data_IF_952709691811
#
_entry.id   IF_952709691811
#
_cell.length_a   1.000
_cell.length_b   1.000
_cell.length_c   1.000
_cell.angle_alpha   90.00
_cell.angle_beta   90.00
_cell.angle_gamma   90.00
#
_symmetry.space_group_name_H-M   'P 1'
#
loop_
_entity.id
_entity.type
_entity.pdbx_description
1 polymer ?
#
# COMPACT_ATOMS: atom_id res chain seq x y z
N UNK A 1 -6.82 12.86 -13.95
CA UNK A 1 -7.13 11.91 -15.05
C UNK A 1 -5.85 11.48 -15.75
N UNK A 2 -5.81 10.23 -16.23
CA UNK A 2 -4.63 9.62 -16.82
C UNK A 2 -5.01 8.25 -17.38
N UNK A 3 -4.02 7.44 -17.74
CA UNK A 3 -4.14 6.11 -18.35
C UNK A 3 -4.59 5.05 -17.33
N UNK A 4 -5.58 5.38 -16.49
CA UNK A 4 -6.22 4.45 -15.57
C UNK A 4 -6.80 3.26 -16.35
N UNK A 5 -6.84 2.09 -15.72
CA UNK A 5 -7.53 0.89 -16.17
C UNK A 5 -8.52 0.57 -15.05
N UNK A 6 -9.43 1.52 -14.79
CA UNK A 6 -10.40 1.41 -13.72
C UNK A 6 -11.60 0.59 -14.20
N UNK A 7 -11.97 -0.44 -13.44
CA UNK A 7 -13.15 -1.25 -13.70
C UNK A 7 -14.40 -0.52 -13.17
N UNK A 8 -14.42 -0.28 -11.86
CA UNK A 8 -15.57 0.21 -11.09
C UNK A 8 -15.18 0.92 -9.78
N UNK A 9 -13.89 1.18 -9.57
CA UNK A 9 -13.36 1.86 -8.40
C UNK A 9 -13.74 3.33 -8.38
N UNK A 10 -13.52 3.97 -7.23
CA UNK A 10 -13.62 5.40 -7.05
C UNK A 10 -12.19 5.95 -7.02
N UNK A 11 -11.98 7.04 -7.74
CA UNK A 11 -10.78 7.86 -7.76
C UNK A 11 -11.29 9.30 -7.67
N UNK A 12 -10.94 10.03 -6.61
CA UNK A 12 -11.50 11.37 -6.41
C UNK A 12 -10.96 12.37 -7.45
N UNK A 13 -11.57 13.55 -7.52
CA UNK A 13 -11.22 14.62 -8.45
C UNK A 13 -9.75 15.04 -8.38
N UNK A 14 -9.09 14.87 -7.22
CA UNK A 14 -7.69 15.25 -7.02
C UNK A 14 -6.76 14.04 -6.85
N UNK A 15 -7.32 12.83 -6.82
CA UNK A 15 -6.54 11.60 -6.91
C UNK A 15 -6.07 11.42 -8.36
N UNK A 16 -5.20 10.44 -8.63
CA UNK A 16 -4.71 10.21 -9.98
C UNK A 16 -4.37 8.74 -10.16
N UNK A 17 -4.59 8.23 -11.37
CA UNK A 17 -4.12 6.92 -11.79
C UNK A 17 -3.49 7.02 -13.18
N UNK A 18 -2.40 6.28 -13.40
CA UNK A 18 -1.62 6.32 -14.64
C UNK A 18 -1.06 4.90 -14.83
N UNK A 19 -1.28 4.32 -16.03
CA UNK A 19 -0.93 2.95 -16.43
C UNK A 19 -1.07 1.93 -15.29
N UNK A 20 -2.19 1.97 -14.56
CA UNK A 20 -2.43 1.17 -13.37
C UNK A 20 -3.88 0.71 -13.36
N UNK A 21 -4.18 -0.38 -12.65
CA UNK A 21 -5.48 -1.06 -12.72
C UNK A 21 -6.16 -0.97 -11.35
N UNK A 22 -7.49 -0.83 -11.33
CA UNK A 22 -8.23 -0.62 -10.10
C UNK A 22 -9.52 -1.44 -10.12
N UNK A 23 -9.73 -2.22 -9.07
CA UNK A 23 -10.87 -3.12 -8.93
C UNK A 23 -11.61 -2.79 -7.63
N UNK A 24 -12.74 -2.06 -7.74
CA UNK A 24 -13.59 -1.65 -6.60
C UNK A 24 -12.79 -0.95 -5.49
N UNK A 25 -11.76 -0.18 -5.83
CA UNK A 25 -10.94 0.54 -4.86
C UNK A 25 -11.63 1.84 -4.49
N UNK A 26 -11.11 2.51 -3.45
CA UNK A 26 -11.59 3.79 -2.98
C UNK A 26 -10.34 4.63 -2.77
N UNK A 27 -10.04 5.50 -3.74
CA UNK A 27 -8.80 6.24 -3.83
C UNK A 27 -9.17 7.70 -3.55
N UNK A 28 -8.76 8.22 -2.39
CA UNK A 28 -9.10 9.57 -1.92
C UNK A 28 -7.82 10.37 -1.73
N UNK A 29 -7.72 11.51 -2.40
CA UNK A 29 -6.53 12.35 -2.55
C UNK A 29 -5.23 11.53 -2.76
N UNK A 30 -5.31 10.40 -3.47
CA UNK A 30 -4.22 9.43 -3.56
C UNK A 30 -3.81 9.14 -5.00
N UNK A 31 -2.66 8.48 -5.13
CA UNK A 31 -1.97 8.29 -6.40
C UNK A 31 -1.71 6.80 -6.59
N UNK A 32 -2.18 6.25 -7.70
CA UNK A 32 -2.06 4.84 -8.07
C UNK A 32 -1.33 4.80 -9.41
N UNK A 33 0.00 4.62 -9.43
CA UNK A 33 0.77 4.83 -10.66
C UNK A 33 1.72 3.67 -11.01
N UNK A 34 2.16 3.66 -12.27
CA UNK A 34 3.18 2.77 -12.83
C UNK A 34 2.92 1.29 -12.53
N UNK A 35 1.95 0.69 -13.20
CA UNK A 35 1.49 -0.68 -13.03
C UNK A 35 1.18 -1.05 -11.58
N UNK A 36 0.61 -0.12 -10.82
CA UNK A 36 0.04 -0.46 -9.53
C UNK A 36 -1.28 -1.15 -9.84
N UNK A 37 -1.71 -2.02 -8.95
CA UNK A 37 -2.93 -2.79 -9.08
C UNK A 37 -3.57 -2.77 -7.70
N UNK A 38 -4.86 -2.41 -7.60
CA UNK A 38 -5.57 -2.40 -6.33
C UNK A 38 -6.86 -3.20 -6.48
N UNK A 39 -7.30 -3.81 -5.38
CA UNK A 39 -8.48 -4.64 -5.32
C UNK A 39 -9.12 -4.37 -3.95
N UNK A 40 -10.37 -3.91 -3.95
CA UNK A 40 -11.19 -3.62 -2.76
C UNK A 40 -10.44 -2.91 -1.62
N UNK A 41 -9.53 -1.99 -1.95
CA UNK A 41 -8.66 -1.33 -0.98
C UNK A 41 -9.01 0.15 -0.87
N UNK A 42 -8.68 0.74 0.27
CA UNK A 42 -8.86 2.15 0.59
C UNK A 42 -7.47 2.79 0.56
N UNK A 43 -7.29 3.85 -0.23
CA UNK A 43 -6.10 4.69 -0.21
C UNK A 43 -6.59 6.07 0.21
N UNK A 44 -5.89 6.72 1.13
CA UNK A 44 -6.28 8.01 1.67
C UNK A 44 -5.02 8.86 1.82
N UNK A 45 -4.96 9.96 1.07
CA UNK A 45 -3.83 10.89 1.00
C UNK A 45 -2.47 10.18 0.82
N UNK A 46 -2.42 9.11 0.02
CA UNK A 46 -1.29 8.19 -0.10
C UNK A 46 -0.78 8.07 -1.54
N UNK A 47 0.40 7.47 -1.73
CA UNK A 47 0.98 7.19 -3.04
C UNK A 47 1.41 5.74 -3.08
N UNK A 48 1.14 5.11 -4.22
CA UNK A 48 1.47 3.72 -4.48
C UNK A 48 2.04 3.62 -5.90
N UNK A 49 3.13 2.85 -6.04
CA UNK A 49 3.85 2.67 -7.29
C UNK A 49 4.14 1.19 -7.47
N UNK A 50 3.87 0.66 -8.67
CA UNK A 50 4.07 -0.72 -9.11
C UNK A 50 3.74 -1.80 -8.07
N UNK A 51 2.74 -1.59 -7.23
CA UNK A 51 2.44 -2.49 -6.11
C UNK A 51 1.14 -3.22 -6.40
N UNK A 52 0.89 -4.34 -5.71
CA UNK A 52 -0.30 -5.15 -5.88
C UNK A 52 -0.92 -5.21 -4.49
N UNK A 53 -2.12 -4.65 -4.34
CA UNK A 53 -2.72 -4.43 -3.06
C UNK A 53 -4.15 -4.98 -3.08
N UNK A 54 -4.52 -5.73 -2.03
CA UNK A 54 -5.82 -6.37 -1.92
C UNK A 54 -6.32 -6.17 -0.48
N UNK A 55 -7.56 -5.68 -0.37
CA UNK A 55 -8.29 -5.48 0.89
C UNK A 55 -7.48 -4.70 1.95
N UNK A 56 -6.80 -3.62 1.54
CA UNK A 56 -5.91 -2.88 2.43
C UNK A 56 -6.46 -1.49 2.75
N UNK A 57 -5.87 -0.82 3.75
CA UNK A 57 -6.23 0.53 4.15
C UNK A 57 -4.90 1.26 4.25
N UNK A 58 -4.65 2.22 3.36
CA UNK A 58 -3.36 2.85 3.20
C UNK A 58 -3.57 4.33 3.42
N UNK A 59 -3.15 4.85 4.59
CA UNK A 59 -3.42 6.22 5.00
C UNK A 59 -2.09 6.97 5.11
N UNK A 60 -2.00 8.13 4.47
CA UNK A 60 -0.83 9.03 4.47
C UNK A 60 0.50 8.31 4.26
N UNK A 61 0.53 7.27 3.42
CA UNK A 61 1.69 6.39 3.25
C UNK A 61 2.21 6.44 1.81
N UNK A 62 3.41 5.90 1.61
CA UNK A 62 4.09 5.80 0.33
C UNK A 62 4.51 4.34 0.16
N UNK A 63 4.21 3.75 -0.98
CA UNK A 63 4.34 2.32 -1.21
C UNK A 63 4.99 2.10 -2.58
N UNK A 64 5.98 1.21 -2.65
CA UNK A 64 6.75 0.97 -3.87
C UNK A 64 6.96 -0.53 -4.04
N UNK A 65 6.62 -1.08 -5.20
CA UNK A 65 6.80 -2.47 -5.61
C UNK A 65 6.53 -3.49 -4.49
N UNK A 66 5.44 -3.28 -3.75
CA UNK A 66 5.10 -4.01 -2.53
C UNK A 66 3.81 -4.81 -2.76
N UNK A 67 3.55 -5.81 -1.91
CA UNK A 67 2.42 -6.72 -2.02
C UNK A 67 1.60 -6.61 -0.72
N UNK A 68 0.56 -5.79 -0.72
CA UNK A 68 -0.29 -5.59 0.44
C UNK A 68 -1.45 -6.58 0.38
N UNK A 69 -1.68 -7.34 1.45
CA UNK A 69 -2.77 -8.30 1.54
C UNK A 69 -3.43 -8.13 2.90
N UNK A 70 -4.69 -7.70 2.93
CA UNK A 70 -5.50 -7.62 4.14
C UNK A 70 -4.85 -6.82 5.26
N UNK A 71 -4.07 -5.79 4.92
CA UNK A 71 -3.21 -5.08 5.87
C UNK A 71 -3.51 -3.58 5.90
N UNK A 72 -3.02 -2.88 6.92
CA UNK A 72 -3.19 -1.45 7.07
C UNK A 72 -1.82 -0.80 7.12
N UNK A 73 -1.66 0.31 6.39
CA UNK A 73 -0.47 1.14 6.41
C UNK A 73 -0.93 2.52 6.88
N UNK A 74 -0.25 3.13 7.83
CA UNK A 74 -0.65 4.40 8.41
C UNK A 74 0.59 5.25 8.67
N UNK A 75 0.83 6.25 7.81
CA UNK A 75 1.96 7.16 7.93
C UNK A 75 3.30 6.47 7.70
N UNK A 76 3.43 5.60 6.69
CA UNK A 76 4.63 4.79 6.47
C UNK A 76 5.22 5.00 5.07
N UNK A 77 6.45 4.52 4.90
CA UNK A 77 7.16 4.40 3.64
C UNK A 77 7.55 2.92 3.56
N UNK A 78 7.16 2.21 2.52
CA UNK A 78 7.43 0.78 2.39
C UNK A 78 7.83 0.46 0.96
N UNK A 79 8.89 -0.34 0.79
CA UNK A 79 9.38 -0.71 -0.54
C UNK A 79 9.74 -2.18 -0.61
N UNK A 80 9.49 -2.77 -1.78
CA UNK A 80 9.90 -4.12 -2.16
C UNK A 80 9.51 -5.19 -1.11
N UNK A 81 8.38 -5.01 -0.43
CA UNK A 81 8.00 -5.82 0.73
C UNK A 81 6.66 -6.56 0.50
N UNK A 82 6.26 -7.42 1.43
CA UNK A 82 4.99 -8.13 1.42
C UNK A 82 4.43 -8.09 2.84
N UNK A 83 3.12 -7.87 2.98
CA UNK A 83 2.48 -7.70 4.27
C UNK A 83 1.13 -8.42 4.23
N UNK A 84 0.85 -9.28 5.21
CA UNK A 84 -0.29 -10.19 5.19
C UNK A 84 -1.00 -10.14 6.54
N UNK A 85 -2.20 -9.54 6.58
CA UNK A 85 -2.98 -9.46 7.81
C UNK A 85 -2.31 -8.61 8.88
N UNK A 86 -1.70 -7.48 8.51
CA UNK A 86 -0.89 -6.65 9.42
C UNK A 86 -1.52 -5.27 9.62
N UNK A 87 -1.04 -4.52 10.60
CA UNK A 87 -1.35 -3.11 10.79
C UNK A 87 0.00 -2.48 11.15
N UNK A 88 0.41 -1.48 10.37
CA UNK A 88 1.76 -0.91 10.40
C UNK A 88 1.62 0.60 10.50
N UNK A 89 2.27 1.18 11.51
CA UNK A 89 2.21 2.61 11.82
C UNK A 89 3.59 3.13 12.22
N UNK A 90 3.73 4.47 12.27
CA UNK A 90 4.90 5.14 12.83
C UNK A 90 4.42 6.33 13.66
N UNK A 91 4.07 7.48 13.03
CA UNK A 91 4.30 7.80 11.62
C UNK A 91 5.79 8.03 11.34
N UNK A 92 6.16 8.07 10.07
CA UNK A 92 7.56 8.12 9.64
C UNK A 92 8.21 6.73 9.67
N UNK A 93 7.38 5.67 9.75
CA UNK A 93 7.82 4.30 9.61
C UNK A 93 8.45 4.11 8.25
N UNK A 94 9.50 3.30 8.18
CA UNK A 94 10.25 3.00 6.98
C UNK A 94 10.50 1.49 6.97
N UNK A 95 10.18 0.82 5.86
CA UNK A 95 10.30 -0.64 5.71
C UNK A 95 10.88 -0.91 4.33
N UNK A 96 11.86 -1.82 4.25
CA UNK A 96 12.47 -2.23 3.00
C UNK A 96 12.62 -3.75 3.00
N UNK A 97 12.29 -4.38 1.87
CA UNK A 97 12.57 -5.79 1.59
C UNK A 97 12.17 -6.76 2.72
N UNK A 98 11.03 -6.51 3.38
CA UNK A 98 10.51 -7.35 4.46
C UNK A 98 9.33 -8.20 4.00
N UNK A 99 9.05 -9.26 4.74
CA UNK A 99 7.84 -10.07 4.61
C UNK A 99 7.26 -10.09 6.02
N UNK A 100 5.98 -9.75 6.19
CA UNK A 100 5.39 -9.54 7.51
C UNK A 100 4.02 -10.21 7.49
N UNK A 101 3.72 -10.99 8.52
CA UNK A 101 2.45 -11.68 8.66
C UNK A 101 1.95 -11.46 10.09
N UNK A 102 0.72 -10.97 10.25
CA UNK A 102 0.05 -10.71 11.54
C UNK A 102 0.98 -10.12 12.61
N UNK A 103 1.76 -9.10 12.23
CA UNK A 103 2.59 -8.33 13.16
C UNK A 103 4.00 -8.89 13.34
N UNK A 104 4.34 -10.03 12.71
CA UNK A 104 5.64 -10.68 12.85
C UNK A 104 6.37 -10.55 11.50
N UNK A 105 7.49 -9.85 11.47
CA UNK A 105 8.36 -9.75 10.31
C UNK A 105 9.28 -10.99 10.24
N UNK A 106 9.69 -11.38 9.03
CA UNK A 106 10.68 -12.42 8.81
C UNK A 106 12.04 -12.01 9.41
N UNK A 107 12.84 -12.97 9.92
CA UNK A 107 14.15 -12.70 10.51
C UNK A 107 15.28 -12.56 9.47
N UNK A 108 14.93 -12.46 8.19
CA UNK A 108 15.89 -12.35 7.09
C UNK A 108 16.61 -11.01 7.19
N UNK A 109 17.93 -11.02 6.96
CA UNK A 109 18.75 -9.81 6.98
C UNK A 109 18.34 -8.80 5.90
N UNK A 110 17.59 -9.23 4.87
CA UNK A 110 17.07 -8.34 3.84
C UNK A 110 16.01 -7.39 4.40
N UNK A 111 15.28 -7.78 5.45
CA UNK A 111 14.25 -6.95 6.03
C UNK A 111 14.90 -5.82 6.81
N UNK A 112 14.65 -4.57 6.40
CA UNK A 112 15.03 -3.37 7.16
C UNK A 112 13.76 -2.72 7.65
N UNK A 113 13.82 -2.17 8.86
CA UNK A 113 12.74 -1.41 9.49
C UNK A 113 13.42 -0.29 10.27
N UNK A 114 12.84 0.92 10.21
CA UNK A 114 13.21 2.06 11.03
C UNK A 114 11.95 2.83 11.42
N UNK A 115 11.93 3.38 12.63
CA UNK A 115 10.89 4.28 13.12
C UNK A 115 9.47 3.72 13.07
N UNK A 116 9.31 2.39 13.13
CA UNK A 116 8.03 1.74 12.88
C UNK A 116 7.51 0.96 14.10
N UNK A 117 6.22 0.66 14.08
CA UNK A 117 5.52 -0.23 14.97
C UNK A 117 4.69 -1.20 14.12
N UNK A 118 4.64 -2.47 14.53
CA UNK A 118 3.91 -3.53 13.84
C UNK A 118 2.83 -4.06 14.78
N UNK A 119 1.74 -4.56 14.20
CA UNK A 119 0.65 -5.18 14.94
C UNK A 119 -0.08 -6.15 14.01
N UNK A 120 -0.82 -7.10 14.59
CA UNK A 120 -1.71 -7.97 13.84
C UNK A 120 -2.97 -7.19 13.47
N UNK A 121 -3.50 -7.47 12.27
CA UNK A 121 -4.81 -6.99 11.84
C UNK A 121 -5.88 -7.62 12.73
#
# INVERSE_FOLDING_TARGET
DGTCVNTNSQITANSQCVKSTATNCYIDNSQLVDTSICTRSQYSDANVKKSVTTDCNIDKSQVYLTTCTGSQYNGIYIRSSTTTGTSISGPGCSISTCTITRGVATPAAACKISGCSLSAM
#
